data_IF_791956986007
#
_entry.id   IF_791956986007
#
_cell.length_a   1.000
_cell.length_b   1.000
_cell.length_c   1.000
_cell.angle_alpha   90.00
_cell.angle_beta   90.00
_cell.angle_gamma   90.00
#
_symmetry.space_group_name_H-M   'P 1'
#
loop_
_entity.id
_entity.type
_entity.pdbx_description
1 polymer ?
#
# COMPACT_ATOMS: atom_id res chain seq x y z
N UNK A 1 6.54 -4.86 17.64
CA UNK A 1 6.54 -4.59 16.68
C UNK A 1 5.50 -5.48 15.99
N UNK A 2 4.59 -4.68 15.30
CA UNK A 2 4.06 -5.13 14.70
C UNK A 2 4.08 -5.76 12.95
N UNK A 3 4.77 -4.47 12.25
CA UNK A 3 5.20 -5.09 11.31
C UNK A 3 6.14 -5.74 11.07
N UNK A 4 5.56 -6.29 10.04
CA UNK A 4 6.50 -8.05 9.69
C UNK A 4 7.29 -7.48 8.10
N UNK A 5 6.30 -7.01 7.00
CA UNK A 5 7.01 -6.43 5.98
C UNK A 5 7.44 -4.60 6.45
N UNK A 6 9.06 -4.95 5.82
CA UNK A 6 9.12 -3.54 6.35
C UNK A 6 9.24 -2.87 4.73
N UNK A 7 8.41 -1.59 5.46
CA UNK A 7 7.99 -0.57 4.47
C UNK A 7 9.12 0.40 3.31
N UNK A 8 9.40 -0.07 2.23
CA UNK A 8 9.82 0.92 1.16
C UNK A 8 10.10 2.45 1.54
N UNK A 9 11.19 2.89 1.62
CA UNK A 9 11.28 4.67 1.43
C UNK A 9 12.62 4.71 0.96
N UNK A 10 12.91 5.37 0.05
CA UNK A 10 13.95 6.84 0.02
C UNK A 10 13.54 7.71 0.68
N UNK A 11 14.19 8.10 1.92
CA UNK A 11 13.61 8.80 3.04
C UNK A 11 14.03 9.86 2.33
N UNK A 12 15.28 10.73 1.93
CA UNK A 12 15.55 11.95 1.13
C UNK A 12 15.06 12.09 0.27
N UNK A 13 14.03 11.37 -1.02
CA UNK A 13 13.42 11.79 -1.73
C UNK A 13 11.71 12.23 -1.13
N UNK A 14 11.28 11.34 -0.32
CA UNK A 14 10.06 10.88 0.71
C UNK A 14 10.63 12.71 0.87
N UNK A 15 11.12 12.92 2.30
CA UNK A 15 11.12 13.95 2.39
C UNK A 15 10.97 15.51 2.03
N UNK A 16 11.13 15.35 0.51
CA UNK A 16 11.17 16.46 -0.48
C UNK A 16 9.89 15.77 -0.62
N UNK A 17 9.10 15.37 -0.73
CA UNK A 17 7.86 14.99 -1.16
C UNK A 17 7.56 15.13 -2.31
N UNK A 18 6.13 14.53 -2.91
CA UNK A 18 5.79 14.85 -4.42
C UNK A 18 5.07 16.10 -4.22
N UNK A 19 5.64 17.33 -5.03
CA UNK A 19 5.26 18.68 -5.04
C UNK A 19 5.04 19.28 -3.72
N UNK A 20 5.99 18.57 -3.18
CA UNK A 20 6.37 19.02 -1.31
C UNK A 20 5.63 18.25 -0.50
N UNK A 21 4.42 17.18 -1.06
CA UNK A 21 3.60 16.63 0.15
C UNK A 21 4.38 14.72 0.14
N UNK A 22 4.92 14.98 1.40
CA UNK A 22 4.77 13.32 2.06
C UNK A 22 3.63 12.20 1.61
N UNK A 23 4.03 11.50 1.09
CA UNK A 23 2.94 10.29 0.29
C UNK A 23 2.96 8.62 0.68
N UNK A 24 2.38 8.13 1.54
CA UNK A 24 2.64 6.83 1.79
C UNK A 24 1.43 6.16 0.89
N UNK A 25 1.95 5.06 0.05
CA UNK A 25 1.22 4.17 -0.65
C UNK A 25 0.68 3.43 0.16
N UNK A 26 -0.55 2.58 0.48
CA UNK A 26 -0.74 1.17 0.61
C UNK A 26 -1.38 0.00 0.04
N UNK A 27 -0.66 -0.81 0.12
CA UNK A 27 -0.85 -1.83 -1.46
C UNK A 27 -1.83 -2.93 -0.62
N UNK A 28 -2.32 -3.87 -0.87
CA UNK A 28 -3.55 -4.78 -0.19
C UNK A 28 -2.12 -6.53 0.41
N UNK A 29 -1.24 -6.69 0.08
CA UNK A 29 -1.04 -7.86 0.37
C UNK A 29 0.41 -8.62 -0.56
N UNK A 30 1.41 -9.46 -0.08
CA UNK A 30 1.82 -10.37 -0.94
C UNK A 30 1.49 -11.62 -0.71
N UNK A 31 1.93 -12.58 -1.63
CA UNK A 31 1.68 -13.59 -2.33
C UNK A 31 2.77 -14.85 -2.66
N UNK A 32 2.47 -15.47 -1.56
CA UNK A 32 3.64 -17.26 -2.17
C UNK A 32 2.62 -17.63 -3.22
N UNK A 33 3.61 -17.99 -4.21
CA UNK A 33 2.93 -19.11 -5.50
C UNK A 33 3.37 -20.56 -5.17
N UNK A 34 4.88 -21.08 -4.43
CA UNK A 34 5.20 -22.70 -4.10
C UNK A 34 4.61 -23.36 -3.19
N UNK A 35 3.76 -23.69 -3.67
CA UNK A 35 2.41 -24.91 -3.00
C UNK A 35 3.22 -25.86 -2.45
N UNK A 36 4.58 -26.34 -3.29
CA UNK A 36 5.79 -27.43 -3.12
C UNK A 36 6.31 -26.94 -2.15
N UNK A 37 6.68 -25.87 -1.29
CA UNK A 37 7.37 -25.46 -0.38
C UNK A 37 6.89 -26.00 1.18
N UNK A 38 8.19 -26.78 1.74
CA UNK A 38 8.03 -27.16 3.06
C UNK A 38 7.33 -26.39 4.03
N UNK A 39 7.45 -25.05 3.11
CA UNK A 39 7.31 -23.91 4.56
C UNK A 39 5.89 -23.11 4.26
N UNK A 40 4.91 -23.79 2.92
CA UNK A 40 4.23 -22.63 2.06
C UNK A 40 3.07 -23.02 3.41
N UNK A 41 2.66 -24.01 4.33
CA UNK A 41 1.74 -23.65 5.22
C UNK A 41 2.29 -22.80 5.89
N UNK A 42 3.12 -22.74 6.28
CA UNK A 42 3.68 -21.56 7.57
C UNK A 42 3.72 -20.18 7.46
N UNK A 43 4.26 -19.91 6.25
CA UNK A 43 4.36 -18.73 5.44
C UNK A 43 2.68 -18.02 5.46
N UNK A 44 1.55 -18.70 4.61
CA UNK A 44 0.55 -18.25 4.49
C UNK A 44 -0.92 -18.72 6.05
N UNK A 45 -0.05 -19.41 6.86
CA UNK A 45 -0.74 -19.26 7.76
C UNK A 45 -1.33 -18.04 8.71
N UNK A 46 -2.41 -18.15 9.33
CA UNK A 46 -2.89 -16.71 9.60
C UNK A 46 -2.26 -16.87 11.08
N UNK A 47 -2.66 -18.39 11.73
CA UNK A 47 -2.26 -18.64 13.16
C UNK A 47 -1.05 -18.56 13.37
N UNK A 48 0.46 -19.08 12.70
CA UNK A 48 1.48 -19.13 13.01
C UNK A 48 2.68 -18.01 12.94
N UNK A 49 2.22 -16.73 12.80
CA UNK A 49 2.89 -15.65 12.81
C UNK A 49 3.31 -15.48 13.53
N UNK A 50 2.50 -15.36 15.15
CA UNK A 50 3.29 -14.95 16.35
C UNK A 50 4.19 -15.33 16.72
N UNK A 51 4.93 -16.55 16.48
CA UNK A 51 5.70 -17.22 17.22
C UNK A 51 7.20 -17.53 16.13
N UNK A 52 7.29 -17.01 14.61
CA UNK A 52 8.20 -17.50 14.11
C UNK A 52 9.08 -16.30 13.18
N UNK A 53 10.56 -16.51 13.26
CA UNK A 53 11.89 -15.82 12.36
C UNK A 53 11.33 -16.33 11.23
N UNK A 54 10.42 -15.93 10.39
CA UNK A 54 10.36 -16.50 9.19
C UNK A 54 11.02 -15.96 8.41
N UNK A 55 12.36 -15.07 8.76
CA UNK A 55 13.50 -15.02 8.03
C UNK A 55 14.04 -15.57 7.60
N UNK A 56 14.11 -17.05 7.89
CA UNK A 56 15.57 -18.44 7.51
C UNK A 56 14.76 -19.22 6.76
N UNK A 57 13.35 -19.31 6.48
CA UNK A 57 13.07 -20.41 6.58
C UNK A 57 12.58 -20.62 5.41
N UNK A 58 12.21 -19.65 4.39
CA UNK A 58 12.30 -19.79 3.02
C UNK A 58 13.20 -19.99 2.34
N UNK A 59 13.04 -21.49 1.33
CA UNK A 59 14.33 -21.92 0.34
C UNK A 59 14.09 -21.26 -0.82
N UNK A 60 13.00 -20.97 -1.88
CA UNK A 60 12.46 -20.15 -2.69
C UNK A 60 12.59 -18.70 -2.52
N UNK A 61 12.65 -18.44 -1.13
CA UNK A 61 12.54 -16.94 -1.72
C UNK A 61 14.66 -16.48 -1.07
N UNK A 62 15.27 -15.78 -2.38
CA UNK A 62 16.14 -15.51 -2.18
C UNK A 62 16.48 -13.97 -1.37
N UNK A 63 15.87 -13.89 -0.72
CA UNK A 63 15.56 -12.72 0.17
C UNK A 63 14.93 -13.17 1.77
N UNK A 64 15.28 -11.61 2.61
CA UNK A 64 14.97 -11.90 3.77
C UNK A 64 13.17 -11.86 3.73
N UNK A 65 12.23 -12.27 3.93
CA UNK A 65 11.00 -12.22 4.31
C UNK A 65 10.52 -10.87 4.80
N UNK A 66 11.03 -10.22 5.60
CA UNK A 66 10.71 -8.94 5.90
C UNK A 66 11.43 -7.67 4.75
N UNK A 67 11.47 -8.15 3.70
CA UNK A 67 12.25 -7.51 3.06
C UNK A 67 11.12 -7.36 1.61
N UNK A 68 10.53 -8.23 1.76
CA UNK A 68 9.59 -8.11 0.77
C UNK A 68 9.19 -7.34 -0.31
N UNK A 69 8.54 -6.47 0.94
CA UNK A 69 7.85 -4.88 -0.17
C UNK A 69 9.01 -4.47 -0.23
N UNK A 70 10.05 -3.84 -0.09
CA UNK A 70 11.17 -3.42 -0.50
C UNK A 70 11.92 -3.77 -1.88
N UNK A 71 12.07 -4.93 -1.79
CA UNK A 71 12.68 -6.48 -2.87
C UNK A 71 11.27 -5.40 -3.90
N UNK A 72 10.08 -6.17 -4.11
CA UNK A 72 9.41 -5.91 -5.21
C UNK A 72 9.39 -4.57 -5.23
N UNK A 73 9.30 -3.07 -5.18
CA UNK A 73 9.20 -2.25 -5.41
C UNK A 73 10.87 -1.65 -6.12
N UNK A 74 11.86 -2.01 -5.55
CA UNK A 74 13.18 -2.35 -6.20
C UNK A 74 13.27 -2.88 -7.56
N UNK A 75 12.65 -4.21 -7.43
CA UNK A 75 12.54 -4.67 -9.20
C UNK A 75 11.93 -4.03 -9.65
N UNK A 76 10.74 -3.02 -9.19
CA UNK A 76 9.64 -3.15 -10.36
C UNK A 76 10.49 -1.69 -10.68
N UNK A 77 10.77 -0.73 -10.26
CA UNK A 77 12.04 0.81 -10.55
C UNK A 77 12.97 0.23 -11.13
N UNK A 78 13.71 -0.86 -11.51
CA UNK A 78 14.37 -1.68 -12.00
C UNK A 78 14.12 -2.41 -13.29
N UNK A 79 12.80 -2.28 -13.74
CA UNK A 79 12.30 -2.49 -14.86
C UNK A 79 11.36 -4.10 -14.84
N UNK A 80 11.25 -4.45 -13.45
CA UNK A 80 10.28 -5.27 -13.57
C UNK A 80 8.91 -5.10 -13.77
N UNK A 81 8.21 -6.20 -14.48
CA UNK A 81 6.73 -5.80 -14.48
C UNK A 81 5.76 -5.80 -13.36
N UNK A 82 5.08 -5.34 -13.39
CA UNK A 82 4.11 -5.61 -12.00
C UNK A 82 2.95 -4.55 -12.04
N UNK A 83 2.02 -4.84 -12.71
CA UNK A 83 0.22 -4.47 -12.87
C UNK A 83 0.02 -3.36 -12.68
N UNK A 84 -0.06 -3.28 -10.94
CA UNK A 84 -0.74 -2.41 -10.35
C UNK A 84 0.10 -1.81 -10.17
N UNK A 85 1.36 -1.52 -9.93
CA UNK A 85 2.40 -0.21 -9.68
C UNK A 85 2.56 0.33 -11.14
N UNK A 86 2.42 -0.33 -12.89
CA UNK A 86 2.72 -0.03 -13.48
C UNK A 86 1.39 1.07 -14.04
N UNK A 87 0.16 0.37 -13.98
CA UNK A 87 -0.95 1.28 -13.77
C UNK A 87 -1.23 2.70 -12.75
N UNK A 88 -0.95 2.16 -11.27
CA UNK A 88 -0.43 3.83 -11.08
C UNK A 88 0.17 4.77 -11.34
N UNK A 89 1.56 4.33 -11.31
CA UNK A 89 2.82 5.27 -12.04
C UNK A 89 1.89 6.05 -13.24
N UNK A 90 1.42 5.06 -14.47
CA UNK A 90 0.82 5.92 -15.56
C UNK A 90 0.01 6.60 -15.11
N UNK A 91 -1.05 6.42 -14.47
CA UNK A 91 -1.91 7.15 -14.07
C UNK A 91 -1.12 8.52 -13.39
N UNK A 92 -0.13 8.47 -12.03
CA UNK A 92 0.23 9.58 -11.61
C UNK A 92 0.92 10.27 -12.74
N UNK A 93 1.49 9.47 -13.77
CA UNK A 93 2.61 10.65 -14.61
C UNK A 93 1.41 11.13 -15.45
N UNK A 94 0.64 10.61 -16.16
CA UNK A 94 0.03 10.85 -17.19
C UNK A 94 -1.19 12.08 -16.97
N UNK A 95 -2.45 10.94 -15.95
CA UNK A 95 -3.39 11.66 -15.42
C UNK A 95 -2.77 13.41 -14.81
N UNK A 96 -1.92 12.84 -13.83
CA UNK A 96 -1.42 13.91 -12.88
C UNK A 96 -0.57 14.84 -13.92
N UNK A 97 -0.02 14.98 -14.87
CA UNK A 97 0.33 15.43 -15.72
C UNK A 97 1.96 16.16 -14.92
N UNK A 98 2.53 14.42 -14.85
CA UNK A 98 3.80 15.10 -13.64
C UNK A 98 4.94 14.74 -14.58
N UNK A 99 5.78 15.78 -14.91
CA UNK A 99 7.03 15.52 -15.62
C UNK A 99 8.35 14.90 -15.37
N UNK A 100 8.08 13.42 -14.64
CA UNK A 100 8.69 12.70 -14.42
C UNK A 100 8.46 11.30 -14.70
N UNK A 101 9.97 10.19 -14.17
CA UNK A 101 9.35 8.85 -14.58
C UNK A 101 9.32 7.99 -13.72
N UNK A 102 8.93 6.70 -14.00
CA UNK A 102 8.61 5.66 -12.93
C UNK A 102 9.39 5.88 -11.74
N UNK A 103 10.65 5.40 -12.11
CA UNK A 103 11.57 5.50 -11.01
C UNK A 103 11.76 7.01 -9.91
N UNK A 104 11.83 8.33 -10.89
CA UNK A 104 12.01 9.41 -10.09
C UNK A 104 10.40 9.34 -9.00
N UNK A 105 9.12 9.08 -9.98
CA UNK A 105 8.34 8.80 -9.07
C UNK A 105 7.92 8.00 -7.56
N UNK A 106 8.37 6.87 -7.94
CA UNK A 106 8.71 6.17 -6.90
C UNK A 106 9.61 6.86 -5.33
N UNK A 107 10.66 7.00 -6.29
CA UNK A 107 11.23 7.88 -4.70
C UNK A 107 10.66 8.83 -4.11
N UNK A 108 9.52 9.44 -4.78
CA UNK A 108 9.03 10.37 -3.49
C UNK A 108 7.76 9.89 -2.81
N UNK A 109 7.45 8.70 -3.38
CA UNK A 109 6.33 7.39 -2.20
C UNK A 109 7.13 6.95 -1.28
N UNK A 110 6.70 6.71 -0.24
CA UNK A 110 6.50 5.50 0.65
C UNK A 110 5.73 4.60 0.37
N UNK A 111 6.03 3.18 0.29
CA UNK A 111 4.94 1.97 0.20
C UNK A 111 5.10 1.14 1.21
N UNK A 112 3.98 0.33 1.92
CA UNK A 112 3.69 -0.65 2.14
C UNK A 112 2.80 -1.68 1.96
N UNK A 113 2.37 -3.01 2.51
CA UNK A 113 1.46 -3.92 1.91
C UNK A 113 1.04 -3.72 2.93
N UNK A 114 -0.84 -3.90 2.96
CA UNK A 114 -1.35 -3.35 4.75
C UNK A 114 -0.90 -5.08 5.34
N UNK A 115 -1.49 -5.71 4.79
CA UNK A 115 -1.67 -7.48 5.26
C UNK A 115 -0.26 -8.02 5.53
N UNK A 116 0.17 -8.26 6.74
CA UNK A 116 1.13 -8.48 7.57
C UNK A 116 1.59 -10.08 7.35
N UNK A 117 1.55 -10.86 6.51
CA UNK A 117 1.94 -11.63 6.26
C UNK A 117 1.65 -12.20 4.55
N UNK A 118 1.75 -13.33 4.07
CA UNK A 118 2.03 -14.07 2.80
C UNK A 118 0.73 -14.94 2.60
N UNK A 119 -0.19 -14.13 1.59
CA UNK A 119 -1.50 -15.15 1.45
C UNK A 119 -0.96 -16.20 0.21
N UNK A 120 -1.31 -17.33 0.25
CA UNK A 120 -1.50 -18.48 -0.23
C UNK A 120 -2.20 -18.19 -1.50
N UNK A 121 -1.12 -18.31 -2.87
CA UNK A 121 -1.89 -17.62 -4.32
C UNK A 121 -2.44 -19.27 -4.69
N UNK A 122 -3.82 -19.46 -4.84
CA UNK A 122 -4.65 -20.24 -5.71
C UNK A 122 -4.87 -19.51 -7.06
N UNK A 123 -5.20 -20.06 -8.01
CA UNK A 123 -5.31 -18.62 -9.10
C UNK A 123 -5.93 -17.68 -9.09
N UNK A 124 -7.04 -17.14 -7.97
CA UNK A 124 -7.48 -16.13 -7.62
C UNK A 124 -6.91 -15.53 -6.78
N UNK A 125 -5.95 -14.57 -7.16
CA UNK A 125 -4.90 -13.93 -6.20
C UNK A 125 -5.55 -12.25 -5.70
N UNK A 126 -6.65 -12.79 -4.63
CA UNK A 126 -7.01 -11.12 -4.14
C UNK A 126 -7.26 -11.59 -2.67
N UNK A 127 -6.89 -10.45 -2.05
CA UNK A 127 -7.02 -10.04 -0.61
C UNK A 127 -8.46 -10.01 -0.48
N UNK A 128 -8.81 -11.16 0.45
CA UNK A 128 -10.44 -10.93 1.10
C UNK A 128 -10.04 -10.13 2.49
N UNK A 129 -11.68 -9.14 2.40
CA UNK A 129 -11.93 -9.04 3.98
C UNK A 129 -11.36 -9.64 5.02
N UNK A 130 -12.06 -11.13 5.10
CA UNK A 130 -10.73 -12.04 6.01
C UNK A 130 -9.71 -12.27 6.42
N UNK A 131 -8.73 -11.36 5.53
CA UNK A 131 -7.34 -11.68 5.40
C UNK A 131 -6.85 -10.98 6.39
N UNK A 132 -7.54 -9.51 6.38
CA UNK A 132 -7.15 -8.71 7.12
C UNK A 132 -7.61 -8.38 8.93
N UNK A 133 -6.44 -8.31 9.79
CA UNK A 133 -7.12 -8.69 11.56
C UNK A 133 -6.21 -7.43 11.54
N UNK A 134 -6.32 -7.21 13.14
CA UNK A 134 -6.19 -5.91 13.88
C UNK A 134 -4.40 -5.77 14.26
N UNK A 135 -3.71 -6.37 14.22
CA UNK A 135 -2.35 -6.65 13.93
C UNK A 135 -1.77 -5.66 12.44
N UNK A 136 -2.56 -5.89 11.56
CA UNK A 136 -2.34 -5.16 10.28
C UNK A 136 -2.41 -3.64 10.35
N UNK A 137 -3.78 -3.28 11.08
CA UNK A 137 -3.86 -1.30 11.20
C UNK A 137 -2.85 -1.22 12.30
N UNK A 138 -2.46 -2.17 13.60
CA UNK A 138 -1.15 -1.82 14.06
C UNK A 138 -0.42 -1.33 13.75
N UNK A 139 0.57 -2.22 12.29
CA UNK A 139 1.42 -2.47 11.85
C UNK A 139 1.48 -1.04 10.58
N UNK A 140 0.25 -0.22 10.00
CA UNK A 140 0.02 0.44 9.29
C UNK A 140 0.12 2.08 10.61
N UNK A 141 -0.24 1.74 11.51
CA UNK A 141 -0.26 2.82 12.35
C UNK A 141 1.22 3.06 12.85
N UNK A 142 1.66 2.16 13.11
CA UNK A 142 3.59 2.08 13.25
C UNK A 142 4.35 3.00 12.48
N UNK A 143 4.23 2.53 10.73
CA UNK A 143 4.42 3.14 9.80
C UNK A 143 3.68 4.23 9.31
N UNK A 144 2.72 4.83 9.61
CA UNK A 144 2.04 6.42 9.78
C UNK A 144 3.08 7.32 10.83
N UNK A 145 2.74 6.74 11.82
CA UNK A 145 3.66 7.68 13.02
C UNK A 145 4.78 7.63 12.92
N UNK A 146 5.91 6.92 11.94
CA UNK A 146 7.54 7.10 11.42
C UNK A 146 7.41 7.96 10.78
N UNK A 147 6.59 7.81 9.35
CA UNK A 147 6.80 8.21 8.51
C UNK A 147 6.29 9.72 8.39
N UNK A 148 5.31 10.15 9.18
CA UNK A 148 4.42 10.96 9.00
C UNK A 148 3.95 11.62 7.87
N UNK A 149 2.84 11.18 7.10
CA UNK A 149 2.86 11.28 5.82
C UNK A 149 1.69 12.80 5.62
N UNK A 150 1.88 13.29 4.69
CA UNK A 150 0.71 14.27 4.53
C UNK A 150 -0.72 13.70 4.17
N UNK A 151 -0.26 12.79 3.11
CA UNK A 151 -1.42 12.07 2.14
C UNK A 151 -1.15 10.48 2.13
N UNK A 152 -2.28 9.53 2.50
CA UNK A 152 -2.42 8.20 2.38
C UNK A 152 -3.00 8.12 0.91
N UNK A 153 -2.16 7.01 0.34
CA UNK A 153 -3.22 6.31 -1.11
C UNK A 153 -3.52 5.00 -0.63
N UNK A 154 -4.59 4.52 -0.13
CA UNK A 154 -4.81 3.58 0.26
C UNK A 154 -5.82 2.20 -1.12
N UNK A 155 -5.21 1.27 -1.16
CA UNK A 155 -5.69 0.54 -2.14
C UNK A 155 -6.74 -0.79 -1.61
N UNK A 156 -7.78 -0.50 -2.59
CA UNK A 156 -8.64 -1.48 -2.32
C UNK A 156 -9.00 -2.29 -1.00
N UNK A 157 -9.10 -3.33 -0.65
CA UNK A 157 -9.36 -3.67 0.49
C UNK A 157 -8.59 -2.96 1.98
N UNK A 158 -7.19 -2.75 1.55
CA UNK A 158 -6.71 -2.32 2.72
C UNK A 158 -7.57 -0.79 3.12
N UNK A 159 -7.64 -0.13 2.03
CA UNK A 159 -8.51 1.23 2.25
C UNK A 159 -10.40 0.88 2.79
N UNK A 160 -10.52 0.11 2.12
CA UNK A 160 -11.95 -0.68 3.17
C UNK A 160 -11.98 -0.57 4.45
N UNK A 161 -10.27 -1.34 4.73
CA UNK A 161 -10.29 -1.79 7.07
C UNK A 161 -9.86 -0.40 7.61
N UNK A 162 -8.91 0.41 6.85
CA UNK A 162 -8.26 1.74 7.36
C UNK A 162 -9.56 2.37 7.24
N UNK A 163 -10.61 3.00 6.73
CA UNK A 163 -12.15 3.62 6.13
C UNK A 163 -12.81 3.40 7.66
N UNK A 164 -12.91 1.95 8.45
CA UNK A 164 -13.65 1.71 9.33
C UNK A 164 -12.80 2.40 10.62
N UNK A 165 -11.90 2.90 10.66
CA UNK A 165 -10.91 3.86 11.47
C UNK A 165 -11.07 5.66 11.58
N UNK A 166 -12.07 5.64 10.29
CA UNK A 166 -12.03 7.21 9.86
C UNK A 166 -12.91 8.35 10.90
N UNK A 167 -12.63 9.46 11.04
CA UNK A 167 -13.14 10.26 11.99
C UNK A 167 -14.66 10.70 11.24
N UNK A 168 -15.63 10.48 12.15
CA UNK A 168 -16.94 10.39 11.38
C UNK A 168 -17.34 12.08 11.57
N UNK A 169 -17.12 12.91 12.01
CA UNK A 169 -17.27 14.29 12.46
C UNK A 169 -16.76 15.50 11.34
N UNK A 170 -15.49 14.17 10.46
CA UNK A 170 -14.80 15.79 9.83
C UNK A 170 -15.45 15.22 8.17
N UNK A 171 -16.29 16.20 8.34
CA UNK A 171 -16.86 16.84 6.41
C UNK A 171 -15.87 17.31 5.76
N UNK A 172 -15.14 16.89 5.13
CA UNK A 172 -14.44 17.85 3.95
C UNK A 172 -14.99 18.42 2.97
N UNK A 173 -15.14 19.15 2.77
CA UNK A 173 -16.52 20.49 2.26
C UNK A 173 -16.15 20.18 0.42
N UNK A 174 -16.94 19.40 -0.10
CA UNK A 174 -16.46 19.05 -1.88
C UNK A 174 -16.06 17.69 -2.35
N UNK A 175 -15.66 16.54 -1.61
CA UNK A 175 -15.25 15.26 -1.50
C UNK A 175 -16.35 14.64 -0.98
N UNK A 176 -16.08 13.09 -1.39
CA UNK A 176 -17.37 12.27 -1.09
C UNK A 176 -16.51 11.28 0.12
N UNK A 177 -17.23 11.57 1.14
CA UNK A 177 -16.65 10.98 2.17
C UNK A 177 -16.47 9.56 2.27
N UNK A 178 -16.76 8.83 1.00
CA UNK A 178 -16.35 7.15 1.03
C UNK A 178 -15.04 6.97 0.07
N UNK A 179 -14.49 8.05 -0.40
CA UNK A 179 -13.49 8.28 -0.73
C UNK A 179 -11.98 8.84 -0.42
N UNK A 180 -12.76 10.02 0.46
CA UNK A 180 -11.50 10.85 1.31
C UNK A 180 -12.37 11.09 2.33
N UNK A 181 -11.21 10.54 3.08
CA UNK A 181 -11.45 10.61 4.72
C UNK A 181 -10.43 10.98 5.49
N UNK A 182 -10.71 11.08 6.93
CA UNK A 182 -9.26 11.42 8.13
C UNK A 182 -9.38 10.26 8.55
N UNK A 183 -8.30 9.77 9.16
CA UNK A 183 -7.93 9.05 10.07
C UNK A 183 -7.14 9.66 11.46
N UNK A 184 -7.56 9.17 12.73
CA UNK A 184 -6.77 9.56 14.03
C UNK A 184 -5.52 8.48 14.17
N UNK A 185 -4.35 8.81 14.63
CA UNK A 185 -3.14 8.26 14.83
C UNK A 185 -2.67 9.08 16.03
N UNK A 186 -2.53 8.10 17.30
CA UNK A 186 -1.59 8.77 18.28
C UNK A 186 -1.88 10.93 17.89
N UNK A 187 -3.15 10.81 18.41
CA UNK A 187 -3.48 12.33 18.25
C UNK A 187 -3.73 13.27 17.07
N UNK A 188 -3.36 12.88 16.04
CA UNK A 188 -2.54 13.68 14.60
C UNK A 188 -3.61 12.94 13.86
N UNK A 189 -4.23 13.91 12.91
CA UNK A 189 -5.18 13.35 12.03
C UNK A 189 -4.42 13.26 10.17
N UNK A 190 -4.86 12.51 9.73
CA UNK A 190 -4.37 11.78 8.40
C UNK A 190 -5.22 11.54 7.66
N UNK A 191 -4.79 12.66 6.21
CA UNK A 191 -5.91 12.71 5.17
C UNK A 191 -5.99 11.18 4.40
N UNK A 192 -6.51 10.26 4.04
CA UNK A 192 -6.62 9.08 3.42
C UNK A 192 -7.35 9.56 2.04
N UNK A 193 -6.93 8.47 0.92
CA UNK A 193 -7.78 8.45 -0.14
C UNK A 193 -7.76 7.05 -0.40
N UNK A 194 -8.79 6.55 -0.42
CA UNK A 194 -9.20 5.38 -0.40
C UNK A 194 -9.48 4.85 -2.26
N UNK A 195 -9.24 4.08 -3.04
CA UNK A 195 -9.26 3.99 -4.04
C UNK A 195 -9.28 1.97 -4.80
N UNK A 196 -9.91 1.58 -5.73
CA UNK A 196 -9.56 0.43 -6.22
C UNK A 196 -8.45 0.26 -6.55
N UNK A 197 -8.55 -1.29 -6.08
CA UNK A 197 -6.65 -1.31 -6.93
C UNK A 197 -6.61 -1.44 -7.98
N UNK A 198 -4.92 -1.13 -8.04
CA UNK A 198 -4.74 -0.66 -9.45
C UNK A 198 -4.16 -2.15 -10.19
N UNK A 199 -4.95 -3.15 -10.18
CA UNK A 199 -5.09 -4.15 -10.67
C UNK A 199 -6.08 -4.02 -11.92
N UNK A 200 -5.89 -4.63 -13.33
CA UNK A 200 -6.95 -4.39 -13.95
C UNK A 200 -8.04 -5.38 -14.32
N UNK A 201 -8.72 -5.84 -12.99
CA UNK A 201 -9.60 -6.58 -13.18
C UNK A 201 -10.97 -6.22 -12.86
N UNK A 202 -10.82 -4.43 -12.30
CA UNK A 202 -11.98 -3.90 -11.81
C UNK A 202 -12.20 -2.75 -12.88
N UNK A 203 -11.34 -2.33 -13.80
CA UNK A 203 -11.58 -0.80 -14.31
C UNK A 203 -10.85 0.39 -14.03
N UNK A 204 -10.04 0.32 -13.27
CA UNK A 204 -8.90 0.60 -12.52
C UNK A 204 -9.15 2.35 -13.49
N UNK A 205 -9.36 2.38 -14.98
CA UNK A 205 -9.07 3.07 -15.97
C UNK A 205 -10.30 3.93 -16.38
N UNK A 206 -11.17 3.45 -15.85
CA UNK A 206 -12.64 3.64 -16.24
C UNK A 206 -13.80 4.51 -15.51
N UNK A 207 -14.00 4.43 -14.48
CA UNK A 207 -14.80 5.53 -13.31
C UNK A 207 -14.05 6.09 -12.27
N UNK A 208 -12.95 5.48 -11.69
CA UNK A 208 -12.11 5.74 -10.62
C UNK A 208 -11.25 6.81 -10.84
N UNK A 209 -10.50 5.98 -11.46
CA UNK A 209 -8.61 7.22 -12.19
C UNK A 209 -9.68 8.51 -12.34
N UNK A 210 -10.76 8.90 -12.54
CA UNK A 210 -11.20 9.99 -12.80
C UNK A 210 -11.30 10.81 -11.23
N UNK A 211 -12.18 9.72 -10.82
CA UNK A 211 -12.34 9.80 -9.10
C UNK A 211 -10.93 10.32 -8.50
N UNK A 212 -10.36 9.51 -8.28
CA UNK A 212 -8.74 9.58 -7.91
C UNK A 212 -8.21 10.48 -8.54
N UNK A 213 -8.34 11.05 -9.67
CA UNK A 213 -7.81 11.90 -10.36
C UNK A 213 -7.87 13.29 -9.31
N UNK A 214 -9.23 13.72 -9.58
CA UNK A 214 -10.23 14.41 -8.84
C UNK A 214 -9.49 14.75 -7.43
N UNK A 215 -9.68 13.70 -6.72
CA UNK A 215 -8.98 14.02 -5.35
C UNK A 215 -7.44 14.28 -4.74
N UNK A 216 -6.87 13.82 -5.68
CA UNK A 216 -5.57 13.60 -5.71
C UNK A 216 -4.75 15.78 -6.20
N UNK A 217 -5.75 16.18 -7.50
CA UNK A 217 -6.10 16.83 -7.66
C UNK A 217 -6.05 18.29 -6.72
N UNK A 218 -7.04 17.90 -6.10
CA UNK A 218 -7.33 18.56 -4.43
C UNK A 218 -6.44 19.03 -3.30
N UNK A 219 -5.86 17.65 -2.91
CA UNK A 219 -4.88 17.21 -2.04
C UNK A 219 -3.25 18.08 -2.85
N UNK A 220 -3.08 17.94 -3.60
CA UNK A 220 -2.01 18.56 -4.59
C UNK A 220 -2.16 20.41 -4.40
N UNK A 221 -3.24 20.36 -4.58
CA UNK A 221 -3.41 22.19 -4.34
C UNK A 221 -3.57 22.51 -5.74
N UNK A 222 -4.38 21.97 -6.61
CA UNK A 222 -4.76 22.35 -8.24
C UNK A 222 -5.95 22.45 -8.07
#
# INVERSE_FOLDING_TARGET
MNLFFKQWVNIESYNVGLKGKKILVVGASHYCKYKECAYFKQCTSRVLKDSSPYNTLCQHCDTVLTNSTIETVEYFIEGAKNVSYENFSDFMIEKMNLATDKKTLWNHFAFMNYVQYMLGSDDDIFTAASDIQGRDYAAFKEVVGQLTPDIIIAWGKAGDDIKRHRILNNVIEGVDPNYIFDIEIDGCAYRVIHCYHPCNMYGWFSNDAENLKIQVEFLLGK
#
